data_IF_423373559456
#
_entry.id   IF_423373559456
#
_cell.length_a   1.000
_cell.length_b   1.000
_cell.length_c   1.000
_cell.angle_alpha   90.00
_cell.angle_beta   90.00
_cell.angle_gamma   90.00
#
_symmetry.space_group_name_H-M   'P 1'
#
loop_
_entity.id
_entity.type
_entity.pdbx_description
1 polymer ?
#
# COMPACT_ATOMS: atom_id res chain seq x y z
N UNK A 1 -23.67 -10.57 -4.06
CA UNK A 1 -22.24 -10.38 -3.83
C UNK A 1 -21.93 -10.56 -2.24
N UNK A 2 -21.27 -11.49 -1.71
CA UNK A 2 -21.12 -11.63 0.11
C UNK A 2 -20.60 -10.62 -0.35
N UNK A 3 -21.04 -9.49 1.08
CA UNK A 3 -20.17 -8.64 1.77
C UNK A 3 -19.23 -8.99 2.81
N UNK A 4 -17.85 -9.00 2.63
CA UNK A 4 -16.72 -9.38 2.80
C UNK A 4 -16.74 -8.97 4.44
N UNK A 5 -16.66 -9.79 5.76
CA UNK A 5 -16.53 -9.32 6.99
C UNK A 5 -15.14 -8.95 7.11
N UNK A 6 -13.97 -8.61 6.02
CA UNK A 6 -13.02 -8.06 6.43
C UNK A 6 -12.84 -6.65 4.97
N UNK A 7 -12.29 -5.51 6.14
CA UNK A 7 -12.40 -4.48 5.12
C UNK A 7 -10.70 -3.77 5.37
N UNK A 8 -10.30 -3.21 4.63
CA UNK A 8 -9.01 -2.29 4.46
C UNK A 8 -9.09 -0.77 4.67
N UNK A 9 -8.98 -0.51 5.92
CA UNK A 9 -8.81 0.88 6.34
C UNK A 9 -7.15 1.70 6.01
N UNK A 10 -7.07 2.75 5.48
CA UNK A 10 -6.23 3.55 5.83
C UNK A 10 -5.43 4.37 7.10
N UNK A 11 -4.72 4.31 7.87
CA UNK A 11 -4.73 5.57 8.91
C UNK A 11 -3.69 6.22 8.91
N UNK A 12 -3.77 7.45 8.69
CA UNK A 12 -2.64 8.05 8.42
C UNK A 12 -1.26 7.54 7.10
N UNK A 13 -0.74 6.63 7.95
CA UNK A 13 0.30 6.91 6.32
C UNK A 13 0.38 5.24 6.85
N UNK A 14 -0.21 4.51 6.84
CA UNK A 14 -0.75 3.13 7.38
C UNK A 14 -2.16 2.35 7.03
N UNK A 15 -1.59 0.87 6.83
CA UNK A 15 -3.26 0.37 6.47
C UNK A 15 -3.04 -0.25 7.58
N UNK A 16 -4.72 -0.37 8.19
CA UNK A 16 -5.22 -1.30 8.87
C UNK A 16 -6.27 -2.15 8.40
N UNK A 17 -6.51 -3.30 8.61
CA UNK A 17 -7.57 -4.42 8.76
C UNK A 17 -8.54 -4.28 9.77
N UNK A 18 -9.71 -4.33 9.21
CA UNK A 18 -10.80 -4.22 10.00
C UNK A 18 -12.07 -5.38 9.72
N UNK A 19 -12.13 -6.34 10.59
CA UNK A 19 -12.77 -7.21 10.86
C UNK A 19 -14.38 -7.37 12.08
N UNK A 20 -15.02 -8.37 11.72
CA UNK A 20 -16.31 -8.77 13.04
C UNK A 20 -15.84 -10.19 12.76
N UNK A 21 -15.58 -10.44 14.25
CA UNK A 21 -15.60 -11.83 14.46
C UNK A 21 -16.26 -12.25 15.75
N UNK A 22 -17.38 -13.49 16.05
CA UNK A 22 -17.76 -13.64 17.19
C UNK A 22 -18.84 -12.00 17.91
N UNK A 23 -19.50 -11.71 16.55
CA UNK A 23 -20.27 -10.20 17.43
C UNK A 23 -19.25 -8.94 17.82
N UNK A 24 -17.75 -9.70 18.03
CA UNK A 24 -17.16 -7.46 17.90
C UNK A 24 -16.49 -7.39 16.66
N UNK A 25 -16.27 -6.02 17.22
CA UNK A 25 -15.33 -5.76 16.17
C UNK A 25 -13.83 -5.87 16.47
N UNK A 26 -12.80 -6.09 15.47
CA UNK A 26 -11.54 -6.22 15.64
C UNK A 26 -10.99 -5.11 14.56
N UNK A 27 -9.67 -4.69 15.20
CA UNK A 27 -8.79 -4.36 14.25
C UNK A 27 -7.13 -4.64 14.64
N UNK A 28 -7.07 -4.57 13.08
CA UNK A 28 -5.32 -5.26 13.33
C UNK A 28 -4.37 -3.94 12.58
N UNK A 29 -3.88 -3.23 13.08
CA UNK A 29 -2.82 -2.24 12.42
C UNK A 29 -1.57 -3.20 12.01
N UNK A 30 -1.63 -2.96 10.80
CA UNK A 30 -0.56 -3.82 10.01
C UNK A 30 1.45 -3.03 10.31
N UNK A 31 1.46 -1.51 10.19
CA UNK A 31 1.92 -0.87 9.84
C UNK A 31 2.67 -0.90 8.25
N UNK A 32 2.09 -1.59 7.65
CA UNK A 32 2.61 -1.28 6.11
C UNK A 32 2.58 0.13 6.26
N UNK A 33 3.18 0.91 4.92
CA UNK A 33 3.27 1.98 4.94
C UNK A 33 1.72 1.93 3.30
N UNK A 34 1.61 3.45 3.34
CA UNK A 34 0.37 3.68 2.28
C UNK A 34 1.03 3.61 0.60
N UNK A 35 1.28 2.60 0.23
CA UNK A 35 1.91 2.57 -1.03
C UNK A 35 1.15 1.34 -1.94
N UNK A 36 1.30 0.69 -3.01
CA UNK A 36 0.45 -0.02 -3.69
C UNK A 36 1.38 -1.39 -3.34
N UNK A 37 2.62 -1.54 -2.85
CA UNK A 37 2.88 -2.97 -2.36
C UNK A 37 2.52 -2.96 -0.61
N UNK A 38 2.38 -2.14 0.08
CA UNK A 38 1.17 -2.31 1.32
C UNK A 38 0.25 -2.59 1.17
N UNK A 39 -0.89 -2.38 0.36
CA UNK A 39 -1.33 -2.24 0.22
C UNK A 39 -2.17 -3.89 -0.50
N UNK A 40 -1.60 -4.31 -1.69
CA UNK A 40 -1.33 -5.93 -1.82
C UNK A 40 -0.88 -6.55 -0.45
N UNK A 41 -0.19 -6.77 0.15
CA UNK A 41 0.30 -6.63 1.63
C UNK A 41 -1.03 -7.11 2.22
N UNK A 42 -1.72 -5.75 2.48
CA UNK A 42 -2.64 -5.78 3.11
C UNK A 42 -3.85 -6.98 2.76
N UNK A 43 -4.29 -6.60 1.41
CA UNK A 43 -5.25 -7.39 1.43
C UNK A 43 -5.16 -8.77 1.07
N UNK A 44 -3.88 -9.21 1.02
CA UNK A 44 -3.41 -10.77 1.20
C UNK A 44 -3.48 -10.91 2.64
N UNK A 45 -3.41 -10.58 3.52
CA UNK A 45 -3.51 -10.51 5.00
C UNK A 45 -4.79 -10.29 5.72
N UNK A 46 -5.31 -9.35 4.94
CA UNK A 46 -7.19 -9.28 4.96
C UNK A 46 -7.94 -10.87 3.99
N UNK A 47 -7.19 -10.97 3.30
CA UNK A 47 -7.83 -12.01 2.51
C UNK A 47 -7.79 -13.47 3.46
N UNK A 48 -6.66 -13.81 4.15
CA UNK A 48 -6.13 -14.98 5.06
C UNK A 48 -6.87 -14.67 5.94
N UNK A 49 -7.25 -14.01 7.15
CA UNK A 49 -8.21 -13.56 7.92
C UNK A 49 -9.29 -13.81 7.27
N UNK A 50 -9.93 -13.46 6.40
CA UNK A 50 -11.49 -13.87 5.78
C UNK A 50 -11.26 -15.17 5.74
N UNK A 51 -10.28 -16.27 4.93
CA UNK A 51 -10.30 -17.29 4.86
C UNK A 51 -10.73 -18.25 5.88
N UNK A 52 -9.64 -18.20 7.16
CA UNK A 52 -9.56 -18.69 8.53
C UNK A 52 -10.90 -18.41 9.25
N UNK A 53 -11.94 -16.97 9.24
CA UNK A 53 -12.67 -16.94 9.66
C UNK A 53 -13.60 -18.02 9.05
N UNK A 54 -13.84 -17.73 7.51
CA UNK A 54 -14.87 -18.43 7.24
C UNK A 54 -14.38 -19.95 7.27
N UNK A 55 -13.54 -20.70 7.62
CA UNK A 55 -13.20 -21.88 7.50
C UNK A 55 -13.33 -22.46 9.57
N UNK A 56 -13.65 -21.51 10.56
CA UNK A 56 -13.85 -21.99 11.84
C UNK A 56 -12.25 -21.92 12.09
N UNK A 57 -11.40 -21.72 11.62
CA UNK A 57 -9.21 -22.15 12.35
C UNK A 57 -9.70 -20.78 12.78
N UNK A 58 -10.16 -19.12 12.89
CA UNK A 58 -9.75 -18.32 13.16
C UNK A 58 -9.21 -18.36 14.61
N UNK A 59 -8.39 -17.83 15.69
CA UNK A 59 -8.35 -17.59 16.36
C UNK A 59 -7.24 -16.06 17.28
N UNK A 60 -8.58 -15.54 17.70
CA UNK A 60 -8.12 -14.59 18.09
C UNK A 60 -6.66 -14.21 19.25
N UNK A 61 -6.09 -15.17 19.80
CA UNK A 61 -4.92 -14.83 19.75
C UNK A 61 -3.81 -14.67 19.50
N UNK A 62 -4.16 -15.38 18.35
CA UNK A 62 -3.01 -14.79 17.17
C UNK A 62 -3.05 -14.30 16.36
N UNK A 63 -4.06 -13.46 16.61
CA UNK A 63 -3.57 -12.02 15.78
C UNK A 63 -2.50 -11.29 15.35
N UNK A 64 -1.52 -11.42 16.18
CA UNK A 64 -0.20 -10.92 16.08
C UNK A 64 0.17 -11.97 14.87
N UNK A 65 0.31 -13.33 14.17
CA UNK A 65 0.58 -13.57 13.37
C UNK A 65 1.05 -13.29 12.02
N UNK A 66 -0.57 -12.99 12.14
CA UNK A 66 -0.86 -12.27 10.68
C UNK A 66 0.17 -10.72 10.54
N UNK A 67 0.99 -10.23 11.26
CA UNK A 67 1.84 -9.12 11.31
C UNK A 67 2.76 -9.24 10.91
N UNK A 68 2.65 -8.41 9.54
CA UNK A 68 4.05 -8.48 8.63
C UNK A 68 5.43 -8.29 9.34
N UNK A 69 6.72 -9.21 8.84
CA UNK A 69 7.48 -9.03 9.92
C UNK A 69 8.17 -7.82 9.40
N UNK A 70 9.22 -7.41 10.39
CA UNK A 70 10.24 -5.85 10.43
C UNK A 70 11.13 -5.93 8.50
N UNK A 71 10.98 -6.87 8.60
CA UNK A 71 11.52 -7.25 6.86
C UNK A 71 11.04 -6.93 5.51
N UNK A 72 9.34 -7.53 5.43
CA UNK A 72 8.40 -7.37 5.41
C UNK A 72 8.04 -5.84 4.74
N UNK A 73 7.98 -4.92 6.42
CA UNK A 73 7.80 -3.87 6.18
C UNK A 73 8.95 -2.91 5.40
N UNK A 74 9.98 -3.23 5.62
CA UNK A 74 11.23 -2.53 5.31
C UNK A 74 11.29 -2.56 3.73
N UNK A 75 10.85 -3.78 2.98
CA UNK A 75 11.13 -4.03 1.53
C UNK A 75 9.62 -3.19 0.68
N UNK A 76 8.27 -3.11 1.78
CA UNK A 76 7.46 -2.26 1.23
C UNK A 76 7.77 -0.73 1.49
N UNK A 77 8.63 -0.48 2.58
CA UNK A 77 9.21 0.82 2.37
C UNK A 77 10.07 1.62 1.22
N UNK A 78 10.99 0.92 0.68
CA UNK A 78 12.19 0.54 0.08
C UNK A 78 11.10 0.76 -1.58
N UNK A 79 10.42 0.23 -2.05
CA UNK A 79 9.85 0.47 -3.15
C UNK A 79 8.95 1.55 -2.99
N UNK A 80 8.42 2.39 -2.23
CA UNK A 80 7.81 3.61 -1.70
C UNK A 80 8.42 4.43 -2.45
N UNK A 81 10.19 4.46 -2.05
CA UNK A 81 11.20 5.21 -2.26
C UNK A 81 11.54 5.21 -3.71
N UNK A 82 12.00 3.70 -4.26
CA UNK A 82 12.15 3.84 -5.57
C UNK A 82 11.42 4.46 -6.80
N UNK A 83 9.66 4.25 -6.43
CA UNK A 83 9.08 4.72 -7.12
C UNK A 83 8.93 6.20 -7.06
N UNK A 84 9.45 7.00 -5.66
CA UNK A 84 9.72 8.50 -5.89
C UNK A 84 10.96 8.61 -6.65
N UNK A 85 12.11 8.51 -6.80
CA UNK A 85 13.20 8.06 -7.50
C UNK A 85 12.68 8.29 -9.22
N UNK A 86 11.78 7.26 -9.32
CA UNK A 86 11.64 7.32 -11.36
C UNK A 86 10.96 8.58 -11.14
N UNK A 87 9.35 8.69 -10.10
CA UNK A 87 9.15 10.14 -10.70
C UNK A 87 9.81 11.02 -11.14
N UNK A 88 11.13 11.56 -9.90
CA UNK A 88 11.87 12.76 -9.89
C UNK A 88 12.56 13.11 -10.97
N UNK A 89 13.43 11.49 -11.74
CA UNK A 89 14.09 11.37 -12.67
C UNK A 89 13.26 11.63 -14.22
N UNK A 90 12.29 11.22 -14.02
CA UNK A 90 11.20 11.45 -15.28
C UNK A 90 10.94 12.91 -15.15
N UNK A 91 10.86 13.57 -14.48
CA UNK A 91 10.50 15.15 -14.08
C UNK A 91 11.38 15.87 -14.25
N UNK A 92 12.24 15.27 -14.05
CA UNK A 92 13.72 16.35 -14.79
C UNK A 92 14.24 15.99 -15.66
N UNK A 93 14.03 14.83 -16.45
CA UNK A 93 13.71 14.66 -17.67
C UNK A 93 13.02 15.28 -19.16
N UNK A 94 11.89 15.67 -18.08
CA UNK A 94 11.15 15.53 -19.05
C UNK A 94 10.87 17.42 -19.09
N UNK A 95 11.58 18.49 -17.96
CA UNK A 95 11.47 19.41 -17.77
C UNK A 95 13.14 19.93 -18.98
N UNK A 96 13.87 19.01 -18.72
CA UNK A 96 15.09 19.33 -19.46
C UNK A 96 14.71 19.38 -21.18
N UNK A 97 13.95 18.60 -21.28
CA UNK A 97 13.31 18.47 -22.96
C UNK A 97 12.56 19.34 -23.53
N UNK A 98 11.51 19.48 -22.34
CA UNK A 98 10.23 20.91 -22.50
C UNK A 98 10.86 22.61 -22.89
N UNK A 99 12.40 21.90 -21.98
CA UNK A 99 13.24 23.84 -21.83
C UNK A 99 13.99 23.84 -22.99
N UNK A 100 14.09 22.58 -24.02
CA UNK A 100 15.04 22.58 -25.07
C UNK A 100 14.05 23.17 -26.25
N UNK A 101 12.56 22.54 -26.25
CA UNK A 101 11.66 22.95 -27.15
C UNK A 101 11.24 24.45 -27.22
N UNK A 102 12.00 25.07 -26.02
CA UNK A 102 11.45 26.56 -25.68
C UNK A 102 12.55 27.51 -26.30
N UNK A 103 13.65 26.93 -26.94
CA UNK A 103 15.07 27.89 -27.08
C UNK A 103 14.77 27.69 -28.63
N UNK A 104 14.48 26.82 -29.11
CA UNK A 104 13.95 26.23 -30.63
C UNK A 104 12.93 27.01 -31.03
N UNK A 105 11.68 27.18 -30.76
CA UNK A 105 10.96 28.19 -30.44
C UNK A 105 11.25 29.53 -30.81
N UNK A 106 11.76 30.25 -29.94
CA UNK A 106 12.43 31.75 -29.81
C UNK A 106 13.19 31.73 -31.51
N UNK A 107 14.50 31.17 -31.50
CA UNK A 107 15.26 31.03 -32.73
C UNK A 107 14.79 30.78 -33.98
N UNK A 108 12.84 30.77 -34.47
CA UNK A 108 12.61 30.52 -35.16
C UNK A 108 11.67 31.64 -35.67
N UNK A 109 12.02 33.06 -34.65
CA UNK A 109 10.75 34.06 -34.79
C UNK A 109 12.04 35.06 -34.96
N UNK A 110 12.90 35.54 -36.15
CA UNK A 110 13.68 36.95 -36.84
C UNK A 110 13.70 36.11 -38.18
#
# INVERSE_FOLDING_TARGET
>A
MAKSIVSIEVRGKSYDVRFSYAGLQHRLGLGLPNSSLGKLKAVEIASQIEKDILLGDFDIKELHTYKPSYQEKLKAQKATEGQLIIILVWRRYLSEKLSKKRHARDIMRW
#
